data_IF_749100318189
#
_entry.id   IF_749100318189
#
_cell.length_a   1.000
_cell.length_b   1.000
_cell.length_c   1.000
_cell.angle_alpha   90.00
_cell.angle_beta   90.00
_cell.angle_gamma   90.00
#
_symmetry.space_group_name_H-M   'P 1'
#
loop_
_entity.id
_entity.type
_entity.pdbx_description
1 polymer ?
#
# COMPACT_ATOMS: atom_id res chain seq x y z
N UNK A 1 -7.27 44.84 15.00
CA UNK A 1 -5.56 44.54 14.71
C UNK A 1 -5.82 42.99 14.73
N UNK A 2 -6.04 42.70 13.79
CA UNK A 2 -6.24 40.55 13.37
C UNK A 2 -5.18 40.60 13.58
N UNK A 3 -3.97 39.75 14.12
CA UNK A 3 -3.13 39.30 14.16
C UNK A 3 -2.97 38.54 12.93
N UNK A 4 -1.81 38.89 12.14
CA UNK A 4 -1.76 38.11 10.38
C UNK A 4 -0.58 36.68 11.08
N UNK A 5 -1.27 36.35 12.61
CA UNK A 5 -0.36 34.40 12.38
C UNK A 5 -1.29 33.54 12.23
N UNK A 6 -2.17 33.50 12.00
CA UNK A 6 -2.84 32.22 12.11
C UNK A 6 -3.76 31.47 10.61
N UNK A 7 -3.15 31.05 9.94
CA UNK A 7 -3.35 30.64 8.65
C UNK A 7 -2.56 29.75 8.03
N UNK A 8 -1.05 29.52 8.51
CA UNK A 8 0.07 28.88 7.29
C UNK A 8 -0.44 27.53 7.56
N UNK A 9 -0.63 26.86 8.99
CA UNK A 9 -0.62 26.06 9.85
C UNK A 9 -1.93 24.54 9.28
N UNK A 10 -1.63 24.29 7.51
CA UNK A 10 -1.47 22.52 7.44
C UNK A 10 -3.31 22.40 6.77
N UNK A 11 -3.30 22.79 5.69
CA UNK A 11 -4.21 21.89 4.89
C UNK A 11 -3.05 21.17 3.97
N UNK A 12 -2.56 20.08 4.35
CA UNK A 12 -1.81 19.34 2.94
C UNK A 12 -2.89 18.32 2.71
N UNK A 13 -3.60 19.26 1.50
CA UNK A 13 -4.60 18.71 0.44
C UNK A 13 -4.22 17.87 -0.09
N UNK A 14 -4.60 16.45 -0.12
CA UNK A 14 -4.29 15.40 -0.43
C UNK A 14 -3.62 15.57 -2.05
N UNK A 15 -2.65 15.21 -2.68
CA UNK A 15 -2.31 15.04 -3.82
C UNK A 15 -3.06 14.47 -4.68
N UNK A 16 -3.46 14.49 -5.78
CA UNK A 16 -4.46 13.66 -6.51
C UNK A 16 -3.47 12.98 -8.14
N UNK A 17 -2.88 12.09 -8.27
CA UNK A 17 -2.39 11.67 -9.35
C UNK A 17 -2.91 10.97 -10.33
N UNK A 18 -3.02 10.70 -11.36
CA UNK A 18 -3.12 9.73 -12.15
C UNK A 18 -2.44 8.27 -12.14
N UNK A 19 -2.54 7.19 -11.62
CA UNK A 19 -2.04 6.21 -12.40
C UNK A 19 -2.38 5.19 -13.06
N UNK A 20 -1.38 4.95 -13.56
CA UNK A 20 -1.62 3.64 -14.62
C UNK A 20 -1.16 2.30 -14.24
N UNK A 21 -2.09 1.57 -14.33
CA UNK A 21 -1.92 -0.03 -13.40
C UNK A 21 -1.36 -1.06 -14.48
N UNK A 22 -0.55 -1.39 -14.17
CA UNK A 22 0.55 -3.09 -14.98
C UNK A 22 -0.30 -3.84 -15.67
N UNK A 23 -0.99 -3.99 -16.39
CA UNK A 23 -1.18 -5.47 -16.77
C UNK A 23 -0.58 -6.52 -16.98
N UNK A 24 -0.31 -7.51 -15.80
CA UNK A 24 0.89 -8.19 -16.16
C UNK A 24 0.24 -9.45 -15.29
N UNK A 25 0.72 -10.94 -15.78
CA UNK A 25 0.22 -12.20 -15.57
C UNK A 25 0.26 -12.35 -13.93
N UNK A 26 -0.60 -12.94 -13.38
CA UNK A 26 -0.93 -13.26 -12.04
C UNK A 26 0.22 -14.25 -10.99
N UNK A 27 1.00 -14.57 -11.98
CA UNK A 27 1.78 -15.46 -11.55
C UNK A 27 3.32 -14.52 -11.13
N UNK A 28 3.20 -13.26 -12.13
CA UNK A 28 4.37 -12.48 -11.93
C UNK A 28 3.95 -11.32 -10.72
N UNK A 29 2.79 -11.26 -10.96
CA UNK A 29 2.20 -10.47 -9.68
C UNK A 29 2.50 -10.97 -8.22
N UNK A 30 2.07 -11.97 -8.25
CA UNK A 30 2.27 -13.00 -6.50
C UNK A 30 4.12 -13.00 -6.25
N UNK A 31 4.63 -13.33 -7.42
CA UNK A 31 6.29 -13.14 -7.10
C UNK A 31 6.59 -11.43 -6.41
N UNK A 32 6.16 -10.62 -7.38
CA UNK A 32 6.90 -9.24 -7.34
C UNK A 32 6.33 -8.96 -5.94
N UNK A 33 5.28 -9.09 -5.60
CA UNK A 33 4.30 -8.64 -4.80
C UNK A 33 5.33 -10.00 -3.07
N UNK A 34 5.88 -10.81 -3.35
CA UNK A 34 6.64 -11.77 -2.48
C UNK A 34 7.59 -10.53 -2.03
N UNK A 35 8.40 -10.80 -3.34
CA UNK A 35 10.08 -9.56 -3.19
C UNK A 35 9.46 -8.19 -2.23
N UNK A 36 8.14 -7.60 -2.58
CA UNK A 36 8.61 -6.42 -2.67
C UNK A 36 7.68 -6.53 -0.43
N UNK A 37 7.26 -7.48 -0.27
CA UNK A 37 6.98 -7.85 1.56
C UNK A 37 8.15 -8.33 2.15
N UNK A 38 9.03 -9.13 1.45
CA UNK A 38 10.74 -9.58 1.93
C UNK A 38 11.51 -8.12 1.74
N UNK A 39 11.14 -7.15 1.24
CA UNK A 39 12.34 -5.61 1.27
C UNK A 39 11.63 -5.16 2.86
N UNK A 40 10.63 -5.17 2.66
CA UNK A 40 10.00 -4.17 3.40
C UNK A 40 9.31 -4.96 4.95
N UNK A 41 9.91 -4.40 5.75
CA UNK A 41 9.46 -4.86 7.57
C UNK A 41 8.01 -5.44 7.62
N UNK A 42 7.18 -4.17 7.00
CA UNK A 42 5.41 -4.21 7.47
C UNK A 42 5.40 -3.02 6.20
N UNK A 43 3.97 -3.74 5.82
CA UNK A 43 3.60 -2.87 4.60
C UNK A 43 2.12 -2.79 4.66
N UNK A 44 1.52 -1.81 4.35
CA UNK A 44 0.15 -1.79 3.54
C UNK A 44 -0.55 -2.06 2.59
N UNK A 45 -1.73 -2.81 2.13
CA UNK A 45 -1.75 -3.27 1.36
C UNK A 45 -2.10 -2.23 0.24
N UNK A 46 -2.38 -0.96 0.71
CA UNK A 46 -2.11 0.35 -0.69
C UNK A 46 -0.98 0.47 -0.93
N UNK A 47 0.37 -0.26 -0.22
CA UNK A 47 1.47 0.99 -0.54
C UNK A 47 1.65 -0.16 -1.89
N UNK A 48 1.94 -1.86 -1.42
CA UNK A 48 2.04 -2.44 -2.27
C UNK A 48 1.54 -2.22 -3.83
N UNK A 49 -0.34 -1.91 -3.55
CA UNK A 49 -0.73 -1.57 -4.74
C UNK A 49 0.24 -0.08 -5.40
N UNK A 50 0.17 0.59 -4.67
CA UNK A 50 0.40 1.64 -5.38
C UNK A 50 2.19 2.07 -6.01
N UNK A 51 3.27 1.23 -4.96
CA UNK A 51 4.89 1.01 -5.72
C UNK A 51 4.49 0.12 -6.63
N UNK A 52 3.68 -1.22 -7.06
CA UNK A 52 4.07 -1.88 -8.08
C UNK A 52 3.44 -1.68 -9.19
N UNK A 53 1.96 -0.62 -8.71
CA UNK A 53 1.06 0.04 -9.78
C UNK A 53 0.71 -1.12 -10.36
N UNK A 54 0.02 -2.03 -9.24
CA UNK A 54 -1.02 -3.46 -9.16
C UNK A 54 -2.79 -3.06 -8.86
N UNK A 55 -3.49 -3.76 -9.14
CA UNK A 55 -4.53 -3.57 -8.69
C UNK A 55 -4.92 -3.82 -7.34
N UNK A 56 -5.75 -2.86 -6.87
CA UNK A 56 -6.00 -3.06 -4.85
C UNK A 56 -6.52 -4.29 -4.78
N UNK A 57 -7.10 -5.34 -5.55
CA UNK A 57 -8.62 -5.97 -5.58
C UNK A 57 -7.70 -7.06 -5.52
N UNK A 58 -6.64 -7.50 -6.76
CA UNK A 58 -5.79 -8.23 -7.10
C UNK A 58 -4.47 -8.90 -5.76
N UNK A 59 -3.87 -7.12 -5.53
CA UNK A 59 -3.20 -7.17 -4.38
C UNK A 59 -3.76 -8.06 -3.19
N UNK A 60 -5.17 -7.28 -2.84
CA UNK A 60 -5.44 -8.42 -1.30
C UNK A 60 -5.97 -9.42 -1.74
N UNK A 61 -6.22 -10.08 -3.12
CA UNK A 61 -6.52 -11.90 -2.90
C UNK A 61 -5.22 -12.63 -3.00
N UNK A 62 -4.07 -11.91 -3.78
CA UNK A 62 -3.10 -12.59 -3.46
C UNK A 62 -2.32 -12.66 -2.61
N UNK A 63 -2.17 -11.37 -1.52
CA UNK A 63 -2.03 -11.31 0.35
C UNK A 63 -2.14 -12.43 0.92
N UNK A 64 -3.99 -12.48 1.05
CA UNK A 64 -4.32 -13.30 1.38
C UNK A 64 -4.04 -14.65 1.15
N UNK A 65 -4.06 -14.93 -0.59
CA UNK A 65 -3.70 -16.56 -0.98
C UNK A 65 -2.14 -16.75 0.08
N UNK A 66 -1.14 -15.71 0.23
CA UNK A 66 -0.29 -16.19 0.36
C UNK A 66 0.23 -16.10 2.09
N UNK A 67 -1.08 -15.54 2.57
CA UNK A 67 -0.75 -15.82 4.16
C UNK A 67 -1.70 -17.25 4.58
N UNK A 68 -3.05 -17.50 3.44
CA UNK A 68 -3.11 -18.82 3.76
C UNK A 68 -2.25 -20.13 3.69
N UNK A 69 -1.56 -19.86 2.43
CA UNK A 69 0.01 -20.58 2.21
C UNK A 69 1.21 -20.41 3.21
N UNK A 70 1.01 -19.91 4.68
CA UNK A 70 1.84 -19.79 5.50
C UNK A 70 3.09 -19.27 4.87
N UNK A 71 2.99 -18.29 4.04
CA UNK A 71 4.41 -17.41 3.56
C UNK A 71 4.13 -16.37 3.98
N UNK A 72 2.90 -15.55 4.37
CA UNK A 72 3.21 -14.12 4.94
C UNK A 72 2.16 -14.13 6.41
N UNK A 73 2.54 -13.04 7.15
CA UNK A 73 1.68 -13.38 8.38
C UNK A 73 1.04 -11.95 9.00
N UNK A 74 0.19 -11.80 9.44
CA UNK A 74 -0.77 -10.37 9.84
C UNK A 74 -0.17 -10.11 11.37
N UNK A 75 0.50 -8.66 11.54
CA UNK A 75 0.69 -8.46 12.50
C UNK A 75 -0.06 -7.34 12.73
N UNK A 76 -1.24 -7.42 13.63
CA UNK A 76 -1.69 -6.58 14.18
C UNK A 76 -1.18 -5.79 15.74
N UNK A 77 -1.00 -4.86 15.48
CA UNK A 77 -0.65 -3.70 16.39
C UNK A 77 -1.55 -2.96 16.86
N UNK A 78 -2.13 -3.74 17.83
CA UNK A 78 -3.49 -3.52 18.65
C UNK A 78 -3.30 -2.73 20.31
N UNK A 79 -2.32 -1.47 19.50
CA UNK A 79 -2.08 -0.56 20.43
C UNK A 79 -3.05 0.52 21.17
N UNK A 80 -4.31 0.42 21.20
CA UNK A 80 -5.21 1.14 21.99
C UNK A 80 -4.25 1.93 23.18
#
# INVERSE_FOLDING_TARGET
MINEKTLEDSYNLPVIEEITLRDIPYPQQKEEIIEYCKKNKRVFLSDVANDLKLDLWDVYNIINELIDEGILGVHNDNRL
#
